data_IF_448409671827
#
_entry.id   IF_448409671827
#
_cell.length_a   1.000
_cell.length_b   1.000
_cell.length_c   1.000
_cell.angle_alpha   90.00
_cell.angle_beta   90.00
_cell.angle_gamma   90.00
#
_symmetry.space_group_name_H-M   'P 1'
#
loop_
_entity.id
_entity.type
_entity.pdbx_description
1 polymer ?
#
# COMPACT_ATOMS: atom_id res chain seq x y z
N UNK A 1 21.51 -11.84 17.36
CA UNK A 1 20.43 -11.63 16.90
C UNK A 1 19.92 -12.63 16.03
N UNK A 2 18.75 -12.72 15.31
CA UNK A 2 18.12 -13.64 14.51
C UNK A 2 17.88 -13.23 13.05
N UNK A 3 18.25 -13.78 11.94
CA UNK A 3 17.93 -13.25 10.73
C UNK A 3 16.33 -13.20 10.91
N UNK A 4 15.59 -11.89 10.02
CA UNK A 4 14.20 -11.84 9.82
C UNK A 4 13.53 -12.71 9.41
N UNK A 5 12.52 -13.47 9.28
CA UNK A 5 11.87 -14.55 8.27
C UNK A 5 11.21 -13.22 7.58
N UNK A 6 10.65 -13.90 6.09
CA UNK A 6 9.68 -12.82 5.36
C UNK A 6 8.47 -12.19 6.30
N UNK A 7 8.08 -13.12 6.63
CA UNK A 7 6.74 -12.68 7.28
C UNK A 7 7.08 -11.86 8.43
N UNK A 8 8.50 -11.59 9.00
CA UNK A 8 8.79 -10.50 10.02
C UNK A 8 9.17 -8.85 9.08
N UNK A 9 8.91 -9.18 8.25
CA UNK A 9 8.94 -7.83 7.24
C UNK A 9 7.68 -7.28 6.60
N UNK A 10 6.73 -7.99 7.25
CA UNK A 10 5.40 -7.42 6.83
C UNK A 10 5.00 -6.46 8.65
N UNK A 11 5.11 -5.10 7.87
CA UNK A 11 4.88 -4.41 9.10
C UNK A 11 3.57 -4.13 9.68
N UNK A 12 2.80 -4.02 10.46
CA UNK A 12 0.92 -3.90 10.72
C UNK A 12 0.90 -3.33 11.64
N UNK A 13 0.48 -2.36 11.78
CA UNK A 13 0.02 -1.43 12.90
C UNK A 13 -1.51 -1.22 12.57
N UNK A 14 -2.10 -1.44 13.99
CA UNK A 14 -3.64 -1.66 14.29
C UNK A 14 -4.22 -0.18 14.26
N UNK A 15 -5.57 0.21 13.68
CA UNK A 15 -6.23 1.37 14.34
C UNK A 15 -5.26 2.81 14.06
N UNK A 16 -4.36 2.95 12.72
CA UNK A 16 -3.34 3.75 12.91
C UNK A 16 -4.10 5.39 12.14
N UNK A 17 -5.21 5.24 11.53
CA UNK A 17 -5.96 5.91 11.37
C UNK A 17 -7.09 6.03 12.45
N UNK A 18 -7.61 7.72 12.33
CA UNK A 18 -9.29 7.51 12.81
C UNK A 18 -10.12 7.32 12.56
N UNK A 19 -11.37 6.88 12.92
CA UNK A 19 -12.74 6.68 11.80
C UNK A 19 -13.17 7.35 11.13
N UNK A 20 -12.78 9.05 11.60
CA UNK A 20 -13.32 10.68 11.20
C UNK A 20 -12.37 10.50 9.87
N UNK A 21 -10.61 10.62 9.66
CA UNK A 21 -9.76 10.28 8.60
C UNK A 21 -10.39 9.14 8.03
N UNK A 22 -10.20 7.96 7.95
CA UNK A 22 -11.12 6.71 7.43
C UNK A 22 -12.27 7.60 6.26
N UNK A 23 -13.55 7.72 7.38
CA UNK A 23 -14.29 8.24 6.26
C UNK A 23 -14.11 9.70 5.57
N UNK A 24 -13.11 10.54 5.87
CA UNK A 24 -12.98 11.56 4.79
C UNK A 24 -12.74 11.08 3.65
N UNK A 25 -11.34 9.97 3.85
CA UNK A 25 -11.32 9.59 2.67
C UNK A 25 -12.29 9.03 1.53
N UNK A 26 -13.00 7.95 1.96
CA UNK A 26 -14.24 7.51 1.10
C UNK A 26 -15.13 8.40 1.13
N UNK A 27 -15.24 9.62 1.79
CA UNK A 27 -16.40 10.69 1.56
C UNK A 27 -16.20 11.46 0.17
N UNK A 28 -14.77 11.47 -0.06
CA UNK A 28 -13.94 12.11 -1.23
C UNK A 28 -13.91 11.32 -2.48
N UNK A 29 -13.59 9.95 -2.22
CA UNK A 29 -13.55 9.20 -3.09
C UNK A 29 -14.99 8.96 -3.89
N UNK A 30 -16.18 9.05 -2.88
CA UNK A 30 -17.66 9.07 -3.81
C UNK A 30 -18.00 10.35 -4.20
N UNK A 31 -17.28 11.45 -3.51
CA UNK A 31 -17.56 12.79 -4.31
C UNK A 31 -16.74 12.94 -5.75
N UNK A 32 -16.07 12.54 -6.01
CA UNK A 32 -15.33 12.13 -7.72
C UNK A 32 -14.63 13.42 -7.63
N UNK A 33 -13.43 13.53 -6.04
CA UNK A 33 -12.34 13.99 -5.79
C UNK A 33 -11.05 13.33 -6.58
N UNK A 34 -11.54 12.36 -6.97
CA UNK A 34 -10.18 11.50 -7.50
C UNK A 34 -10.60 11.17 -9.26
N UNK A 35 -9.37 10.88 -9.62
CA UNK A 35 -9.22 10.30 -11.12
C UNK A 35 -9.61 9.02 -11.39
N UNK A 36 -10.62 8.67 -11.96
CA UNK A 36 -10.58 6.87 -12.15
C UNK A 36 -9.49 6.41 -12.93
N UNK A 37 -8.46 5.38 -12.43
CA UNK A 37 -7.49 5.27 -13.35
C UNK A 37 -7.95 4.10 -13.97
N UNK A 38 -8.39 2.48 -13.50
CA UNK A 38 -8.96 1.30 -14.10
C UNK A 38 -10.38 1.16 -13.39
N UNK A 39 -11.24 0.21 -14.27
CA UNK A 39 -12.38 -0.33 -12.95
C UNK A 39 -11.91 -2.32 -13.37
N UNK A 40 -10.99 -2.79 -14.18
CA UNK A 40 -10.76 -4.11 -14.55
C UNK A 40 -9.36 -4.63 -14.28
N UNK A 41 -9.19 -5.78 -13.86
CA UNK A 41 -7.78 -6.49 -13.59
C UNK A 41 -7.49 -7.55 -14.52
N UNK A 42 -6.63 -7.22 -15.36
CA UNK A 42 -6.07 -8.11 -16.07
C UNK A 42 -4.95 -9.13 -14.72
N UNK A 43 -5.07 -10.17 -15.74
CA UNK A 43 -4.51 -11.84 -14.72
C UNK A 43 -2.96 -11.55 -15.49
N UNK A 44 -2.13 -11.42 -14.28
CA UNK A 44 -0.69 -11.39 -15.23
C UNK A 44 0.07 -12.40 -15.58
N UNK A 45 -0.18 -13.50 -15.27
CA UNK A 45 0.16 -15.30 -15.78
C UNK A 45 -0.58 -15.60 -16.79
N UNK A 46 -1.77 -15.32 -16.85
CA UNK A 46 -2.59 -16.06 -18.26
C UNK A 46 -3.26 -14.72 -18.87
N UNK A 47 -2.95 -13.63 -19.02
CA UNK A 47 -3.22 -12.73 -19.85
C UNK A 47 -4.42 -12.50 -20.17
N UNK A 48 -5.92 -13.25 -19.47
CA UNK A 48 -7.03 -12.89 -19.32
C UNK A 48 -7.52 -11.93 -19.13
N UNK A 49 -8.21 -11.01 -18.98
CA UNK A 49 -9.16 -10.23 -18.46
C UNK A 49 -10.31 -10.94 -17.50
N UNK A 50 -10.09 -10.79 -16.39
CA UNK A 50 -10.54 -10.76 -15.63
C UNK A 50 -11.88 -10.04 -15.02
N UNK A 51 -13.49 -9.30 -15.15
CA UNK A 51 -13.92 -8.87 -14.99
C UNK A 51 -14.18 -9.09 -13.04
N UNK A 52 -13.26 -7.98 -12.69
CA UNK A 52 -13.31 -7.78 -11.26
C UNK A 52 -14.39 -6.58 -11.21
N UNK A 53 -15.02 -6.42 -9.70
CA UNK A 53 -15.51 -5.22 -9.51
C UNK A 53 -15.00 -4.63 -8.57
N UNK A 54 -13.33 -3.87 -8.88
CA UNK A 54 -12.90 -3.27 -7.92
C UNK A 54 -12.77 -1.72 -8.83
N UNK A 55 -12.46 -0.95 -8.24
CA UNK A 55 -12.03 0.00 -9.30
C UNK A 55 -11.08 0.71 -8.55
N UNK A 56 -10.17 1.81 -9.29
CA UNK A 56 -8.52 2.19 -8.98
C UNK A 56 -9.02 3.75 -9.03
N UNK A 57 -8.86 4.74 -7.95
CA UNK A 57 -8.43 6.22 -8.24
C UNK A 57 -7.94 6.78 -8.00
N UNK A 58 -6.92 7.55 -8.70
CA UNK A 58 -5.71 8.51 -7.95
C UNK A 58 -6.32 9.95 -7.21
N UNK A 59 -6.07 9.63 -6.15
CA UNK A 59 -6.05 10.71 -4.88
C UNK A 59 -5.32 12.08 -6.04
N UNK A 60 -6.43 13.15 -5.46
CA UNK A 60 -5.68 14.67 -6.36
C UNK A 60 -4.88 15.12 -4.79
N UNK A 61 -3.75 15.90 -5.44
CA UNK A 61 -3.02 16.52 -4.70
C UNK A 61 -3.67 17.43 -3.37
N UNK A 62 -4.70 18.31 -3.48
CA UNK A 62 -5.13 19.37 -2.92
C UNK A 62 -6.28 18.69 -2.46
N UNK A 63 -6.52 16.99 -2.53
CA UNK A 63 -7.73 16.67 -1.47
C UNK A 63 -7.15 16.92 -0.26
N UNK A 64 -7.88 16.49 0.55
CA UNK A 64 -7.64 16.07 2.26
C UNK A 64 -7.30 14.70 2.19
N UNK A 65 -7.69 13.55 1.37
CA UNK A 65 -7.55 12.32 1.08
C UNK A 65 -6.11 12.70 0.80
N UNK A 66 -5.75 13.21 -0.07
CA UNK A 66 -4.34 13.01 0.27
C UNK A 66 -3.33 13.96 1.03
N UNK A 67 -3.67 14.70 1.65
CA UNK A 67 -2.90 15.34 3.11
C UNK A 67 -3.14 14.34 4.42
N UNK A 68 -4.01 13.50 3.99
CA UNK A 68 -4.22 12.08 5.38
C UNK A 68 -3.34 11.23 5.24
N UNK A 69 -3.36 10.56 3.83
CA UNK A 69 -2.51 9.90 3.12
C UNK A 69 -1.38 10.05 3.34
N UNK A 70 -0.65 10.98 2.72
CA UNK A 70 0.56 11.61 2.51
C UNK A 70 1.30 11.28 4.22
N UNK A 71 0.73 12.13 4.92
CA UNK A 71 1.41 11.95 6.03
C UNK A 71 1.12 10.33 7.11
N UNK A 72 -0.01 10.09 6.46
CA UNK A 72 0.07 8.81 6.93
C UNK A 72 1.61 7.60 6.57
N UNK A 73 1.81 7.86 5.14
CA UNK A 73 2.76 6.84 4.58
C UNK A 73 4.05 7.22 5.22
N UNK A 74 3.96 8.81 4.63
CA UNK A 74 5.26 9.59 5.33
C UNK A 74 5.81 8.66 7.11
N UNK A 75 5.17 8.44 7.77
CA UNK A 75 5.08 8.42 9.29
C UNK A 75 5.57 6.70 9.04
N UNK A 76 4.51 5.93 8.98
CA UNK A 76 4.61 4.79 8.46
C UNK A 76 5.98 3.96 7.83
N UNK A 77 6.46 5.02 6.84
CA UNK A 77 7.84 4.76 6.68
C UNK A 77 8.92 4.37 7.95
N UNK A 78 8.99 6.39 8.34
CA UNK A 78 9.94 6.25 9.30
C UNK A 78 9.68 5.18 10.62
N UNK A 79 8.65 4.76 10.90
CA UNK A 79 8.36 3.73 12.06
C UNK A 79 8.70 1.90 11.64
N UNK A 80 8.21 1.99 9.98
CA UNK A 80 8.82 0.95 9.29
C UNK A 80 10.59 0.68 9.34
N UNK A 81 11.05 1.80 9.03
CA UNK A 81 12.82 1.89 9.18
C UNK A 81 12.88 1.68 10.43
N UNK A 82 12.44 2.22 11.63
CA UNK A 82 13.04 2.15 13.26
C UNK A 82 12.84 0.70 13.35
N UNK A 83 11.76 -0.28 12.67
CA UNK A 83 11.36 -1.43 12.67
C UNK A 83 12.27 -2.13 12.50
N UNK A 84 12.88 -1.81 10.94
CA UNK A 84 13.91 -2.62 10.43
C UNK A 84 15.31 -2.55 11.28
N UNK A 85 16.10 -1.63 11.53
CA UNK A 85 16.96 -1.05 12.46
C UNK A 85 16.85 -2.42 13.35
N UNK A 86 15.81 -2.74 13.99
CA UNK A 86 15.96 -3.78 15.15
C UNK A 86 16.24 -5.25 14.46
N UNK A 87 16.79 -5.70 12.89
CA UNK A 87 17.76 -6.83 12.78
C UNK A 87 18.99 -6.24 12.04
N UNK A 88 20.10 -7.18 12.46
CA UNK A 88 21.21 -6.81 11.82
C UNK A 88 21.21 -6.40 10.43
N UNK A 89 21.92 -6.07 10.11
CA UNK A 89 22.58 -5.84 8.79
C UNK A 89 21.55 -5.67 7.45
N UNK A 90 20.11 -6.29 7.92
CA UNK A 90 19.40 -6.29 6.47
C UNK A 90 18.59 -5.09 6.11
N UNK A 91 18.55 -3.90 7.63
CA UNK A 91 17.99 -2.92 7.39
C UNK A 91 18.42 -1.73 5.79
N UNK A 92 19.88 -1.78 5.77
CA UNK A 92 20.07 -0.75 5.16
C UNK A 92 19.84 -0.60 3.81
N UNK A 93 20.01 -1.67 3.09
CA UNK A 93 19.56 -1.99 1.49
C UNK A 93 17.98 -1.59 1.87
N UNK A 94 17.13 -2.00 2.60
CA UNK A 94 15.96 -1.81 2.43
C UNK A 94 15.16 -0.32 2.78
N UNK A 95 15.98 0.36 3.37
CA UNK A 95 15.54 1.65 4.11
C UNK A 95 16.20 2.91 3.13
N UNK A 96 17.33 2.14 2.06
CA UNK A 96 17.71 3.63 0.81
C UNK A 96 16.64 2.93 -0.18
N UNK A 97 16.33 1.49 -0.25
CA UNK A 97 14.87 1.29 -1.63
C UNK A 97 13.73 2.07 -1.20
N UNK A 98 13.34 2.20 -0.23
CA UNK A 98 11.81 2.71 0.16
C UNK A 98 11.39 4.13 0.90
N UNK A 99 12.10 5.20 -0.27
CA UNK A 99 11.90 5.76 0.84
C UNK A 99 10.92 6.88 0.28
N UNK A 100 9.98 7.31 -1.20
CA UNK A 100 9.43 8.08 -1.49
C UNK A 100 8.46 7.50 -2.15
N UNK A 101 6.86 7.54 -1.97
CA UNK A 101 5.99 6.98 -1.85
C UNK A 101 5.82 7.14 -3.95
N UNK A 102 4.71 6.60 -4.38
CA UNK A 102 4.58 6.38 -5.90
C UNK A 102 3.27 6.07 -5.94
N UNK A 103 2.16 7.53 -6.12
CA UNK A 103 1.03 7.20 -6.50
C UNK A 103 0.24 6.81 -5.25
N UNK A 104 -0.90 7.89 -5.25
CA UNK A 104 -1.78 7.18 -3.55
C UNK A 104 -2.81 6.45 -4.23
N UNK A 105 -3.36 5.56 -4.05
CA UNK A 105 -4.73 5.21 -5.11
C UNK A 105 -5.29 4.63 -4.26
N UNK A 106 -6.95 5.15 -4.51
CA UNK A 106 -8.13 5.03 -3.81
C UNK A 106 -9.12 3.83 -4.25
N UNK A 107 -9.20 2.80 -3.31
CA UNK A 107 -9.26 1.36 -3.99
C UNK A 107 -10.79 1.44 -3.55
N UNK A 108 -12.10 0.88 -4.18
CA UNK A 108 -13.31 -0.17 -3.69
C UNK A 108 -13.35 -1.58 -4.38
N UNK A 109 -13.56 -2.15 -3.95
CA UNK A 109 -14.16 -3.59 -3.78
C UNK A 109 -15.40 -3.88 -3.05
N UNK A 110 -16.02 -4.06 -4.30
CA UNK A 110 -17.31 -4.41 -4.31
C UNK A 110 -17.83 -5.80 -3.85
N UNK A 111 -18.63 -6.25 -3.70
CA UNK A 111 -19.22 -7.83 -4.11
C UNK A 111 -18.89 -8.66 -4.72
N UNK A 112 -17.74 -9.65 -4.50
CA UNK A 112 -17.09 -10.87 -6.10
C UNK A 112 -15.62 -9.94 -6.31
N UNK A 113 -15.22 -9.03 -5.91
CA UNK A 113 -14.43 -8.19 -6.13
C UNK A 113 -13.16 -8.71 -5.59
N UNK A 114 -11.92 -8.81 -6.24
CA UNK A 114 -10.47 -9.42 -5.69
C UNK A 114 -9.52 -9.49 -6.51
N UNK A 115 -8.33 -9.23 -6.02
CA UNK A 115 -7.05 -9.35 -6.72
C UNK A 115 -6.54 -10.51 -6.87
N UNK A 116 -6.16 -11.21 -8.13
CA UNK A 116 -5.09 -12.51 -7.98
C UNK A 116 -3.80 -12.18 -7.50
N UNK A 117 -3.19 -12.95 -7.49
CA UNK A 117 -2.04 -13.12 -7.22
C UNK A 117 -1.23 -12.43 -8.08
N UNK A 118 -0.20 -11.44 -7.71
CA UNK A 118 0.44 -10.58 -8.16
C UNK A 118 1.76 -10.24 -7.49
N UNK A 119 2.45 -9.66 -8.03
CA UNK A 119 3.80 -9.03 -7.30
C UNK A 119 3.34 -7.55 -7.38
N UNK A 120 4.05 -6.24 -7.14
CA UNK A 120 4.18 -5.50 -6.82
C UNK A 120 4.99 -4.34 -8.00
N UNK A 121 5.81 -4.95 -8.10
CA UNK A 121 7.07 -4.78 -8.86
C UNK A 121 6.84 -4.91 -10.38
N UNK A 122 6.69 -4.31 -11.41
CA UNK A 122 6.32 -4.24 -12.77
C UNK A 122 7.74 -3.98 -13.64
N UNK A 123 8.87 -3.93 -12.81
CA UNK A 123 10.26 -3.16 -13.33
C UNK A 123 10.76 -1.99 -13.34
N UNK A 124 9.64 -1.40 -12.71
CA UNK A 124 9.57 0.40 -13.07
C UNK A 124 9.90 0.56 -11.66
N UNK A 125 10.95 -0.11 -10.48
CA UNK A 125 11.77 0.11 -9.44
C UNK A 125 10.66 0.32 -7.99
N UNK A 126 9.76 -0.68 -8.00
CA UNK A 126 8.69 -0.64 -6.95
C UNK A 126 9.62 -1.61 -5.82
N UNK A 127 10.09 -1.30 -4.74
CA UNK A 127 10.21 -1.59 -3.55
C UNK A 127 10.07 -2.24 -2.31
N UNK A 128 9.04 -1.26 -2.22
CA UNK A 128 7.60 -1.55 -1.24
C UNK A 128 6.64 -1.36 -1.58
N UNK A 129 5.57 -1.38 -0.40
CA UNK A 129 3.91 -1.69 -0.97
C UNK A 129 3.50 -1.26 0.60
N UNK A 130 2.53 -0.12 0.32
CA UNK A 130 1.75 0.28 1.62
C UNK A 130 0.23 0.03 1.66
N UNK A 131 -0.73 -0.27 2.52
CA UNK A 131 -1.89 -0.39 1.97
C UNK A 131 -2.65 0.17 3.73
N UNK A 132 -3.66 1.36 3.33
CA UNK A 132 -4.47 1.16 4.49
C UNK A 132 -6.07 1.07 4.09
N UNK A 133 -6.54 0.24 5.11
CA UNK A 133 -7.37 -0.01 5.23
C UNK A 133 -8.58 1.20 5.76
N UNK A 134 -9.31 1.20 4.72
CA UNK A 134 -10.32 2.43 5.22
C UNK A 134 -11.79 2.18 6.35
N UNK A 135 -12.50 0.49 6.25
CA UNK A 135 -13.32 0.26 6.45
C UNK A 135 -13.51 -0.77 7.27
N UNK A 136 -14.47 -1.71 8.14
CA UNK A 136 -14.36 -2.48 8.12
C UNK A 136 -15.80 -3.08 7.94
N UNK A 137 -16.73 -2.64 7.16
CA UNK A 137 -18.42 -3.29 7.03
C UNK A 137 -18.04 -3.91 6.01
N UNK A 138 -17.55 -5.16 5.52
CA UNK A 138 -17.53 -6.21 4.40
C UNK A 138 -16.93 -7.52 5.36
N UNK A 139 -17.38 -8.49 4.70
CA UNK A 139 -17.11 -10.16 4.43
C UNK A 139 -15.86 -10.17 3.80
N UNK A 140 -15.13 -11.16 3.71
CA UNK A 140 -14.42 -11.61 2.94
C UNK A 140 -13.12 -10.98 3.24
N UNK A 141 -12.47 -10.29 1.83
CA UNK A 141 -11.21 -9.56 1.63
C UNK A 141 -9.76 -9.23 2.18
N UNK A 142 -9.72 -10.67 2.80
CA UNK A 142 -8.59 -10.65 3.50
C UNK A 142 -6.99 -10.42 2.30
N UNK A 143 -6.32 -10.01 2.61
CA UNK A 143 -4.92 -10.23 2.31
C UNK A 143 -4.33 -11.04 2.47
N UNK A 144 -3.33 -11.93 1.50
CA UNK A 144 -3.02 -13.22 1.22
C UNK A 144 -1.74 -13.02 0.99
N UNK A 145 -0.56 -13.76 1.31
CA UNK A 145 0.82 -13.81 0.65
C UNK A 145 1.07 -15.41 0.67
N UNK A 146 1.76 -15.88 -0.40
CA UNK A 146 2.72 -16.62 -0.57
C UNK A 146 1.49 -17.45 -0.93
N UNK A 147 -0.02 -17.76 -1.60
CA UNK A 147 -0.78 -18.52 -1.87
C UNK A 147 -1.64 -19.11 -0.76
N UNK A 148 -1.92 -18.05 0.32
CA UNK A 148 -2.39 -18.01 1.56
C UNK A 148 -1.82 -18.45 2.54
N UNK A 149 -0.70 -19.13 2.23
CA UNK A 149 0.18 -19.36 3.75
C UNK A 149 0.60 -18.47 4.68
N UNK A 150 0.39 -16.75 4.67
CA UNK A 150 0.29 -15.91 5.49
C UNK A 150 -0.92 -15.14 5.22
N UNK A 151 -1.92 -14.89 5.83
CA UNK A 151 -3.00 -14.11 5.81
C UNK A 151 -3.15 -12.98 6.89
N UNK A 152 -3.59 -11.93 6.40
CA UNK A 152 -3.75 -10.77 7.00
C UNK A 152 -4.98 -9.86 6.80
N UNK A 153 -6.03 -10.19 8.20
CA UNK A 153 -7.22 -9.48 7.85
C UNK A 153 -6.56 -7.96 8.84
N UNK A 154 -7.20 -6.74 7.58
CA UNK A 154 -7.42 -5.72 8.48
C UNK A 154 -8.50 -5.01 8.48
N UNK A 155 -8.67 -4.43 9.84
CA UNK A 155 -9.68 -3.81 10.36
C UNK A 155 -9.56 -2.18 9.46
N UNK A 156 -10.74 -1.09 10.48
CA UNK A 156 -10.63 -0.11 9.67
C UNK A 156 -9.36 1.05 10.92
N UNK A 157 -8.73 1.55 9.91
CA UNK A 157 -7.84 2.07 10.20
C UNK A 157 -6.36 1.78 10.03
N UNK A 158 -6.39 0.53 9.94
CA UNK A 158 -4.98 -0.76 10.04
C UNK A 158 -4.32 -0.08 8.71
N UNK A 159 -2.80 0.03 8.97
CA UNK A 159 -1.73 0.23 7.84
C UNK A 159 -0.82 -1.32 7.72
N UNK A 160 -0.58 -1.71 6.83
CA UNK A 160 0.29 -2.70 6.17
C UNK A 160 1.50 -2.03 5.28
N UNK A 161 2.87 -2.30 6.10
CA UNK A 161 3.90 -2.09 4.64
C UNK A 161 4.67 -3.38 4.37
N UNK A 162 4.88 -3.43 3.46
CA UNK A 162 6.23 -4.32 3.41
C UNK A 162 6.89 -4.25 2.01
N UNK A 163 8.00 -5.02 1.79
CA UNK A 163 8.57 -5.14 0.85
C UNK A 163 8.20 -5.54 -0.21
N UNK A 164 8.06 -4.81 -1.88
CA UNK A 164 7.60 -5.63 -2.92
C UNK A 164 8.41 -5.51 -3.97
N UNK A 165 9.45 -5.82 -3.97
CA UNK A 165 10.73 -6.33 -4.75
C UNK A 165 10.74 -8.02 -4.92
N UNK A 166 10.78 -7.86 -6.30
CA UNK A 166 10.76 -9.43 -7.11
C UNK A 166 9.59 -10.56 -6.63
N UNK A 167 10.08 -10.79 -6.96
CA UNK A 167 8.40 -12.37 -7.23
C UNK A 167 8.22 -13.05 -5.92
N UNK A 168 9.66 -12.47 -4.64
CA UNK A 168 8.93 -13.36 -3.26
C UNK A 168 8.09 -12.56 -2.65
N UNK A 169 7.62 -11.24 -2.97
CA UNK A 169 6.37 -10.80 -2.64
C UNK A 169 5.19 -10.47 -3.40
N UNK A 170 4.76 -12.36 -3.77
CA UNK A 170 3.00 -12.66 -4.17
C UNK A 170 2.27 -12.52 -3.35
N UNK A 171 1.19 -11.79 -3.62
CA UNK A 171 0.45 -11.24 -2.65
C UNK A 171 -0.83 -11.44 -3.33
N UNK A 172 -2.22 -11.52 -2.55
CA UNK A 172 -3.39 -11.22 -3.25
C UNK A 172 -4.40 -10.86 -2.26
N UNK A 173 -5.58 -10.23 -2.53
CA UNK A 173 -6.52 -9.81 -1.90
C UNK A 173 -8.04 -10.88 -2.40
N UNK A 174 -8.37 -11.78 -1.20
CA UNK A 174 -9.16 -12.72 -1.41
C UNK A 174 -10.82 -12.15 -1.74
N UNK A 175 -11.78 -12.85 -2.47
CA UNK A 175 -12.91 -11.87 -3.07
C UNK A 175 -13.75 -11.96 -1.65
N UNK A 176 -14.38 -10.44 -1.88
CA UNK A 176 -15.11 -9.59 -0.81
C UNK A 176 -16.81 -10.33 -1.03
N UNK A 177 -16.93 -11.33 -0.25
CA UNK A 177 -18.18 -12.06 -0.02
C UNK A 177 -19.56 -11.48 0.26
N UNK A 178 -19.83 -10.58 1.52
CA UNK A 178 -20.62 -9.08 1.63
C UNK A 178 -19.95 -7.88 1.80
N UNK A 179 -21.13 -6.78 1.64
CA UNK A 179 -20.41 -5.42 1.66
C UNK A 179 -19.88 -5.17 0.55
N UNK A 180 -18.64 -3.74 1.54
CA UNK A 180 -18.07 -3.13 -0.08
C UNK A 180 -16.69 -2.66 0.79
N UNK A 181 -15.46 -3.35 0.56
CA UNK A 181 -14.23 -3.08 1.04
C UNK A 181 -13.46 -1.54 0.55
N UNK A 182 -13.19 -0.50 0.96
CA UNK A 182 -12.60 0.40 0.68
C UNK A 182 -10.73 0.46 1.20
N UNK A 183 -9.72 0.78 0.54
CA UNK A 183 -8.22 0.89 0.78
C UNK A 183 -8.15 2.10 0.63
N UNK A 184 -6.74 2.27 0.50
CA UNK A 184 -5.78 3.33 0.16
C UNK A 184 -4.14 2.69 0.09
N UNK A 185 -3.89 2.89 -1.34
CA UNK A 185 -2.72 2.23 -1.58
C UNK A 185 -1.61 2.88 -1.93
N UNK A 186 0.09 2.73 -2.07
CA UNK A 186 0.55 3.77 -2.24
C UNK A 186 1.78 2.33 -2.14
N UNK A 187 2.75 2.79 -3.27
CA UNK A 187 4.33 1.88 -3.69
C UNK A 187 5.17 2.94 -3.82
N UNK A 188 6.58 2.25 -2.88
CA UNK A 188 7.56 2.85 -2.34
C UNK A 188 8.46 2.72 -3.40
N UNK A 189 9.30 3.67 -3.44
CA UNK A 189 10.82 3.71 -4.60
C UNK A 189 11.86 4.18 -3.91
N UNK A 190 13.19 4.13 -4.00
CA UNK A 190 14.73 4.88 -3.96
C UNK A 190 14.33 6.07 -4.66
N UNK A 191 13.82 6.48 -5.76
CA UNK A 191 13.69 8.10 -6.43
C UNK A 191 12.25 8.73 -6.45
N UNK A 192 12.05 9.71 -6.14
CA UNK A 192 11.06 10.15 -6.80
C UNK A 192 10.59 9.67 -8.02
N UNK A 193 9.60 9.38 -8.59
CA UNK A 193 8.73 9.08 -9.81
C UNK A 193 7.65 10.38 -10.13
N UNK A 194 7.33 10.67 -9.07
CA UNK A 194 5.89 11.92 -9.90
C UNK A 194 6.42 13.19 -8.98
N UNK A 195 6.37 14.43 -9.95
CA UNK A 195 6.22 15.63 -8.92
C UNK A 195 5.24 16.30 -7.83
N UNK A 196 4.12 15.69 -7.77
CA UNK A 196 3.46 15.72 -6.11
C UNK A 196 4.60 15.76 -5.29
N UNK A 197 5.34 14.97 -5.17
CA UNK A 197 6.56 14.71 -4.37
C UNK A 197 7.43 15.85 -4.33
N UNK A 198 7.23 16.57 -4.99
CA UNK A 198 8.40 17.44 -4.95
C UNK A 198 8.36 18.73 -4.12
N UNK A 199 7.05 19.01 -3.74
CA UNK A 199 6.41 20.31 -2.91
C UNK A 199 6.10 19.67 -1.49
N UNK A 200 6.83 18.61 -1.24
CA UNK A 200 6.39 17.55 0.08
C UNK A 200 7.37 17.36 0.37
N UNK A 201 8.27 17.93 1.18
CA UNK A 201 9.45 17.39 2.16
C UNK A 201 9.06 15.71 2.63
N UNK A 202 9.00 15.17 2.40
CA UNK A 202 8.79 14.00 3.23
C UNK A 202 10.21 13.82 4.19
N UNK A 203 9.76 14.33 5.49
CA UNK A 203 10.91 13.67 6.62
C UNK A 203 11.19 12.70 7.36
N UNK A 204 11.95 11.66 6.15
CA UNK A 204 11.82 9.91 6.31
C UNK A 204 13.53 10.02 6.54
N UNK A 205 14.04 9.76 7.51
CA UNK A 205 15.20 9.47 8.21
C UNK A 205 16.03 8.80 7.34
N UNK A 206 17.21 9.35 7.07
CA UNK A 206 17.53 8.89 5.97
C UNK A 206 17.50 9.39 4.37
N UNK A 207 16.47 10.27 3.86
CA UNK A 207 16.57 10.86 2.66
C UNK A 207 17.64 11.71 2.83
N UNK A 208 18.20 12.26 3.22
CA UNK A 208 19.68 13.05 3.51
C UNK A 208 20.92 12.00 3.42
N UNK A 209 20.50 11.00 3.15
CA UNK A 209 22.27 9.87 2.77
C UNK A 209 21.95 10.00 1.13
N UNK A 210 22.76 11.31 1.47
CA UNK A 210 22.95 11.85 -0.12
C UNK A 210 23.33 10.65 -0.69
N UNK A 211 22.67 10.19 -2.09
CA UNK A 211 23.44 9.15 -2.89
C UNK A 211 24.23 9.95 -3.74
N UNK A 212 25.12 10.40 -2.86
CA UNK A 212 26.81 10.33 -3.63
C UNK A 212 27.13 9.12 -4.24
N UNK A 213 26.90 9.19 -5.73
CA UNK A 213 27.76 8.72 -6.80
C UNK A 213 28.40 9.89 -7.52
#
# INVERSE_FOLDING_TARGET
>A
MTAPTLTDLIYLKKNYLSEEQCKTIIDEYQKSMCVEDRENCFHAFTGLNTTSTYTVKTCQQDSKSFNIIHQTVGNIINEYHDYLDTFDAFHVSRRASMLYPHKYRLMKYSKGAWIHPHVDDDGAGINGSCTINLNSEYEGGTFAFWGGKHKVKLGRGDVMIWPADYSFWVHEVEEITEGTRYSANCFLCDKPKFDYTQDVKYDVKGSDVAIGY
#
